data_IF_308301543474
#
_entry.id   IF_308301543474
#
_cell.length_a   1.000
_cell.length_b   1.000
_cell.length_c   1.000
_cell.angle_alpha   90.00
_cell.angle_beta   90.00
_cell.angle_gamma   90.00
#
_symmetry.space_group_name_H-M   'P 1'
#
loop_
_entity.id
_entity.type
_entity.pdbx_description
1 polymer ?
#
# COMPACT_ATOMS: atom_id res chain seq x y z
N UNK A 1 3.52 -0.25 -22.73
CA UNK A 1 2.51 -0.48 -22.06
C UNK A 1 2.42 -1.08 -20.77
N UNK A 2 1.88 0.01 -19.61
CA UNK A 2 1.72 0.36 -18.48
C UNK A 2 0.37 -0.02 -17.52
N UNK A 3 -0.41 -0.15 -18.92
CA UNK A 3 -2.05 -0.07 -18.27
C UNK A 3 -2.02 -1.15 -17.24
N UNK A 4 -1.32 -2.20 -16.99
CA UNK A 4 -2.34 -3.36 -15.79
C UNK A 4 -1.30 -2.99 -14.67
N UNK A 5 -0.78 -2.14 -14.23
CA UNK A 5 -0.29 -1.81 -12.98
C UNK A 5 -1.18 -0.40 -12.77
N UNK A 6 -1.68 0.20 -13.33
CA UNK A 6 -2.59 1.44 -13.26
C UNK A 6 -4.24 0.98 -12.84
N UNK A 7 -4.26 -0.24 -13.67
CA UNK A 7 -5.71 -0.48 -13.35
C UNK A 7 -5.71 -1.57 -11.71
N UNK A 8 -4.83 -2.07 -11.79
CA UNK A 8 -4.98 -3.26 -10.48
C UNK A 8 -4.83 -1.88 -9.17
N UNK A 9 -4.27 -1.10 -9.42
CA UNK A 9 -4.31 0.41 -8.05
C UNK A 9 -5.09 0.81 -8.33
N UNK A 10 -5.97 1.13 -9.07
CA UNK A 10 -7.28 1.57 -9.53
C UNK A 10 -7.91 0.41 -8.29
N UNK A 11 -8.32 -0.85 -9.01
CA UNK A 11 -9.10 -1.68 -8.46
C UNK A 11 -8.87 -1.90 -6.95
N UNK A 12 -7.53 -2.01 -6.72
CA UNK A 12 -7.35 -2.00 -4.86
C UNK A 12 -7.84 -1.09 -4.05
N UNK A 13 -7.21 0.29 -4.42
CA UNK A 13 -7.52 1.08 -3.90
C UNK A 13 -9.08 1.55 -3.70
N UNK A 14 -10.09 1.63 -4.92
CA UNK A 14 -11.47 1.38 -4.64
C UNK A 14 -12.41 0.69 -4.04
N UNK A 15 -11.57 -0.76 -3.95
CA UNK A 15 -12.05 -2.24 -3.12
C UNK A 15 -11.88 -1.53 -1.25
N UNK A 16 -10.57 -0.80 -1.04
CA UNK A 16 -10.84 -0.56 0.10
C UNK A 16 -11.30 0.59 0.48
N UNK A 17 -11.58 1.60 -0.44
CA UNK A 17 -12.46 2.51 0.13
C UNK A 17 -13.76 1.99 0.10
N UNK A 18 -14.31 1.05 -0.76
CA UNK A 18 -15.63 1.06 -0.23
C UNK A 18 -15.73 -0.20 0.65
N UNK A 19 -14.86 -0.95 1.27
CA UNK A 19 -15.14 -1.69 2.21
C UNK A 19 -14.66 -1.14 3.73
N UNK A 20 -13.87 -0.03 3.84
CA UNK A 20 -14.23 1.52 4.29
C UNK A 20 -15.11 1.90 4.59
N UNK A 21 -16.29 2.09 3.74
CA UNK A 21 -17.22 2.60 3.68
C UNK A 21 -18.36 2.19 4.50
N UNK A 22 -18.14 0.96 4.41
CA UNK A 22 -18.53 -0.37 4.88
C UNK A 22 -18.75 -0.49 6.60
N UNK A 23 -17.19 -0.31 6.65
CA UNK A 23 -16.69 -0.67 8.27
C UNK A 23 -17.43 1.11 9.35
N UNK A 24 -17.11 2.04 8.10
CA UNK A 24 -17.85 3.44 8.75
C UNK A 24 -18.81 2.97 9.41
N UNK A 25 -19.73 2.66 8.67
CA UNK A 25 -21.36 2.39 8.26
C UNK A 25 -21.79 1.40 9.43
N UNK A 26 -21.20 0.28 9.68
CA UNK A 26 -21.28 -0.72 10.89
C UNK A 26 -20.78 0.22 12.07
N UNK A 27 -19.70 0.67 11.89
CA UNK A 27 -19.05 1.27 13.29
C UNK A 27 -19.87 2.33 14.05
N UNK A 28 -20.62 3.31 12.84
CA UNK A 28 -21.34 4.17 13.30
C UNK A 28 -22.76 3.69 13.75
N UNK A 29 -23.11 2.71 13.24
CA UNK A 29 -24.94 1.96 13.80
C UNK A 29 -24.33 1.50 15.01
N UNK A 30 -23.04 0.57 15.38
CA UNK A 30 -22.81 0.52 16.81
C UNK A 30 -22.86 1.65 17.88
N UNK A 31 -22.05 2.40 17.39
CA UNK A 31 -22.28 3.69 18.46
C UNK A 31 -23.43 4.30 18.42
N UNK A 32 -24.54 4.51 17.36
CA UNK A 32 -25.90 4.72 17.83
C UNK A 32 -26.73 4.16 18.42
N UNK A 33 -26.39 3.21 18.40
CA UNK A 33 -27.80 1.70 19.32
C UNK A 33 -26.82 1.88 20.81
N UNK A 34 -25.18 1.51 20.79
CA UNK A 34 -24.83 1.76 22.66
C UNK A 34 -25.41 2.93 22.91
N UNK A 35 -25.11 4.31 21.97
CA UNK A 35 -25.48 5.86 23.49
C UNK A 35 -26.83 5.55 22.95
N UNK A 36 -27.92 5.13 22.77
CA UNK A 36 -29.38 5.20 23.36
C UNK A 36 -29.84 4.18 24.24
N UNK A 37 -29.28 2.72 24.25
CA UNK A 37 -29.89 2.04 25.22
C UNK A 37 -28.85 1.42 26.51
N UNK A 38 -27.84 1.84 26.40
CA UNK A 38 -26.76 2.29 27.66
C UNK A 38 -26.45 3.33 28.41
N UNK A 39 -26.84 3.51 29.70
CA UNK A 39 -26.71 5.25 30.47
C UNK A 39 -25.27 5.21 30.69
N UNK A 40 -24.13 4.26 29.87
CA UNK A 40 -22.32 4.57 30.34
C UNK A 40 -21.83 5.42 28.99
N UNK A 41 -22.09 6.61 29.28
CA UNK A 41 -21.24 7.66 28.61
C UNK A 41 -19.56 7.06 27.57
N UNK A 42 -19.43 5.94 28.10
CA UNK A 42 -18.30 5.68 27.59
C UNK A 42 -18.26 5.10 25.96
N UNK A 43 -17.79 5.76 25.07
CA UNK A 43 -17.25 5.49 23.75
C UNK A 43 -16.46 4.02 23.80
N UNK A 44 -16.66 3.13 23.09
CA UNK A 44 -15.87 1.75 22.92
C UNK A 44 -14.99 2.24 22.43
N UNK A 45 -13.48 1.96 22.49
CA UNK A 45 -11.99 2.47 22.05
C UNK A 45 -12.24 1.90 20.51
N UNK A 46 -12.63 0.46 20.42
CA UNK A 46 -12.90 -0.55 19.30
C UNK A 46 -13.58 0.38 18.28
N UNK A 47 -14.91 1.51 18.66
CA UNK A 47 -15.18 2.10 17.56
C UNK A 47 -14.79 3.31 17.54
N UNK A 48 -14.32 4.01 17.92
CA UNK A 48 -13.53 5.15 17.97
C UNK A 48 -12.11 5.08 17.05
N UNK A 49 -11.55 3.74 16.91
CA UNK A 49 -10.80 3.88 16.04
C UNK A 49 -10.93 3.08 14.89
N UNK A 50 -11.85 2.33 14.66
CA UNK A 50 -12.40 2.19 13.41
C UNK A 50 -13.27 2.97 12.64
N UNK A 51 -13.90 3.88 13.33
CA UNK A 51 -14.16 5.17 12.55
C UNK A 51 -13.21 5.76 12.51
N UNK A 52 -12.23 6.43 13.13
CA UNK A 52 -11.15 7.57 12.61
C UNK A 52 -10.59 6.53 11.58
N UNK A 53 -10.15 4.98 11.47
CA UNK A 53 -8.98 4.56 10.16
C UNK A 53 -10.36 4.62 9.05
N UNK A 54 -11.66 4.80 9.28
CA UNK A 54 -12.36 4.60 8.31
C UNK A 54 -12.11 5.86 7.63
N UNK A 55 -12.69 7.00 7.91
CA UNK A 55 -12.14 8.52 7.53
C UNK A 55 -10.82 8.95 6.86
N UNK A 56 -9.66 8.32 7.55
CA UNK A 56 -8.51 8.28 7.41
C UNK A 56 -8.14 7.56 5.86
N UNK A 57 -9.23 6.62 5.60
CA UNK A 57 -8.68 5.91 4.35
C UNK A 57 -9.77 6.81 3.54
N UNK A 58 -11.11 7.05 3.92
CA UNK A 58 -11.81 8.08 3.12
C UNK A 58 -11.35 9.53 2.41
N UNK A 59 -11.15 10.12 3.25
CA UNK A 59 -9.86 11.20 3.05
C UNK A 59 -8.64 10.91 2.45
N UNK A 60 -7.91 10.00 2.33
CA UNK A 60 -6.93 10.35 2.06
C UNK A 60 -6.75 9.18 0.65
N UNK A 61 -7.39 8.29 0.21
CA UNK A 61 -7.66 7.32 -0.56
C UNK A 61 -8.21 8.49 -1.93
N UNK A 62 -9.07 9.08 -1.20
CA UNK A 62 -9.83 9.16 -2.83
C UNK A 62 -8.66 10.65 -3.85
N UNK A 63 -8.53 11.52 -2.78
CA UNK A 63 -7.48 12.51 -3.40
C UNK A 63 -5.76 11.67 -4.25
N UNK A 64 -5.68 10.24 -3.76
CA UNK A 64 -4.46 9.53 -4.18
C UNK A 64 -5.21 9.34 -5.67
N UNK A 65 -6.40 8.58 -6.02
CA UNK A 65 -6.72 8.67 -6.97
C UNK A 65 -7.32 9.77 -8.22
N UNK A 66 -7.52 10.74 -7.56
CA UNK A 66 -7.98 12.06 -8.49
C UNK A 66 -6.71 12.86 -8.69
N UNK A 67 -5.56 12.53 -7.78
CA UNK A 67 -4.16 12.89 -7.88
C UNK A 67 -3.38 12.53 -9.64
N UNK A 68 -4.12 11.12 -9.50
CA UNK A 68 -3.31 10.44 -10.91
C UNK A 68 -4.24 10.97 -11.87
N UNK A 69 -5.52 10.81 -11.73
CA UNK A 69 -5.96 11.48 -12.82
C UNK A 69 -5.99 12.51 -13.27
N UNK A 70 -5.44 13.65 -12.52
CA UNK A 70 -5.22 15.57 -12.61
C UNK A 70 -4.01 15.44 -13.57
N UNK A 71 -2.92 14.77 -12.94
CA UNK A 71 -1.21 15.02 -13.04
C UNK A 71 -0.91 14.00 -12.76
N UNK A 72 -0.59 12.85 -14.43
CA UNK A 72 0.35 11.58 -14.18
C UNK A 72 1.71 12.09 -14.20
N UNK A 73 2.15 11.23 -12.90
CA UNK A 73 3.52 12.04 -12.54
C UNK A 73 3.77 12.97 -11.78
N UNK A 74 2.82 13.56 -10.61
CA UNK A 74 3.11 13.92 -9.79
C UNK A 74 3.73 13.63 -8.64
N UNK A 75 4.09 14.32 -7.43
CA UNK A 75 4.98 13.94 -6.41
C UNK A 75 4.28 12.66 -5.43
N UNK A 76 3.05 13.07 -5.69
CA UNK A 76 1.64 11.71 -5.01
C UNK A 76 1.60 11.00 -5.58
N UNK A 77 2.13 10.15 -6.55
CA UNK A 77 2.49 8.93 -7.10
C UNK A 77 3.70 8.42 -7.29
N UNK A 78 4.99 8.91 -6.61
CA UNK A 78 6.13 8.13 -6.26
C UNK A 78 5.85 7.37 -5.58
N UNK A 79 6.63 6.02 -5.78
CA UNK A 79 6.65 4.76 -5.37
C UNK A 79 6.68 4.58 -3.61
N UNK A 80 7.49 5.52 -3.11
CA UNK A 80 8.37 5.82 -2.03
C UNK A 80 6.93 6.10 -1.34
N UNK A 81 6.63 7.17 -1.22
CA UNK A 81 4.97 8.00 -0.87
C UNK A 81 4.20 7.06 -0.39
N UNK A 82 3.53 6.17 -1.52
CA UNK A 82 2.86 5.49 -2.17
C UNK A 82 3.21 4.41 -1.32
N UNK A 83 4.08 3.78 -1.38
CA UNK A 83 4.46 2.61 -0.14
C UNK A 83 4.40 2.58 1.46
N UNK A 84 4.65 3.91 2.19
CA UNK A 84 5.21 4.61 3.10
C UNK A 84 3.31 5.10 3.70
N UNK A 85 2.67 5.80 2.71
CA UNK A 85 1.21 5.68 3.17
C UNK A 85 0.10 4.53 3.01
N UNK A 86 0.49 3.58 2.70
CA UNK A 86 -0.29 2.16 2.33
C UNK A 86 0.00 1.77 3.71
N UNK A 87 1.41 1.71 4.47
CA UNK A 87 2.12 0.83 5.29
C UNK A 87 1.16 1.25 6.34
N UNK A 88 1.14 2.77 6.60
CA UNK A 88 0.37 3.41 7.44
C UNK A 88 -0.98 2.80 7.71
N UNK A 89 -1.91 3.11 6.76
CA UNK A 89 -3.15 2.70 6.60
C UNK A 89 -3.35 1.07 6.90
N UNK A 90 -2.87 0.60 6.38
CA UNK A 90 -2.38 -1.19 6.97
C UNK A 90 -1.84 -1.32 8.27
N UNK A 91 -1.01 -0.53 8.95
CA UNK A 91 -1.24 -1.03 10.81
C UNK A 91 -2.51 -0.25 10.96
N UNK A 92 -3.03 0.63 10.59
CA UNK A 92 -4.73 1.37 11.15
C UNK A 92 -5.60 0.19 10.77
N UNK A 93 -5.33 -0.53 9.79
CA UNK A 93 -6.30 -1.50 9.57
C UNK A 93 -6.74 -2.77 10.64
N UNK A 94 -5.05 -3.18 10.98
CA UNK A 94 -4.37 -4.40 11.47
C UNK A 94 -5.02 -4.16 12.91
N UNK A 95 -4.71 -2.74 13.76
CA UNK A 95 -5.08 -2.22 15.15
C UNK A 95 -6.50 -2.74 14.80
N UNK A 96 -7.02 -1.61 13.85
CA UNK A 96 -8.81 -1.78 14.23
C UNK A 96 -9.09 -3.40 14.06
N UNK A 97 -8.89 -4.18 13.63
CA UNK A 97 -9.32 -5.97 13.56
C UNK A 97 -8.68 -6.44 14.51
N UNK A 98 -7.10 -6.21 15.06
CA UNK A 98 -6.85 -6.95 16.53
C UNK A 98 -7.79 -6.31 17.87
N UNK A 99 -8.21 -5.05 17.82
CA UNK A 99 -8.78 -4.43 19.49
C UNK A 99 -10.08 -5.25 18.88
N UNK A 100 -11.09 -5.19 18.01
CA UNK A 100 -12.18 -5.52 17.60
C UNK A 100 -12.36 -7.24 17.80
N UNK A 101 -11.16 -8.01 17.82
CA UNK A 101 -11.12 -9.74 18.19
C UNK A 101 -10.94 -9.53 18.79
N UNK A 102 -10.21 -8.86 19.87
CA UNK A 102 -9.76 -8.93 21.02
C UNK A 102 -10.87 -8.39 22.19
N UNK A 103 -12.14 -7.43 21.97
CA UNK A 103 -12.84 -7.46 22.17
C UNK A 103 -14.47 -8.46 22.05
N UNK A 104 -14.36 -8.78 20.59
CA UNK A 104 -15.42 -10.06 20.67
C UNK A 104 -14.60 -11.83 21.41
N UNK A 105 -13.53 -11.74 21.49
CA UNK A 105 -13.02 -12.76 22.32
C UNK A 105 -13.02 -12.80 23.64
N UNK A 106 -12.80 -11.37 24.85
CA UNK A 106 -12.99 -11.75 25.86
C UNK A 106 -14.33 -11.05 26.58
N UNK A 107 -15.39 -10.13 26.00
CA UNK A 107 -16.65 -9.91 26.68
C UNK A 107 -17.59 -10.62 26.01
N UNK A 108 -17.46 -10.96 24.52
CA UNK A 108 -19.35 -11.73 23.97
C UNK A 108 -19.01 -13.06 23.45
N UNK A 109 -17.54 -13.98 23.17
CA UNK A 109 -17.57 -15.18 22.83
C UNK A 109 -18.47 -15.35 21.20
N UNK A 110 -18.87 -14.68 20.70
CA UNK A 110 -19.70 -14.62 19.80
C UNK A 110 -19.53 -15.62 18.48
N UNK A 111 -18.83 -16.71 19.19
CA UNK A 111 -17.86 -17.69 17.90
C UNK A 111 -17.66 -18.83 18.45
N UNK A 112 -17.82 -19.58 19.53
CA UNK A 112 -17.33 -20.85 20.25
C UNK A 112 -18.76 -20.68 21.19
N UNK A 113 -19.86 -21.59 20.39
CA UNK A 113 -20.61 -22.35 21.69
C UNK A 113 -21.14 -23.19 21.59
N UNK A 114 -21.25 -24.30 22.15
CA UNK A 114 -22.72 -25.64 22.37
C UNK A 114 -23.25 -24.84 23.18
N UNK A 115 -23.13 -23.74 23.85
CA UNK A 115 -23.66 -22.27 24.99
C UNK A 115 -24.68 -21.72 24.12
N UNK A 116 -24.69 -21.75 22.34
CA UNK A 116 -25.44 -20.99 22.20
C UNK A 116 -27.07 -21.64 22.53
N UNK A 117 -27.14 -23.10 22.86
CA UNK A 117 -28.22 -23.65 22.88
C UNK A 117 -28.72 -23.72 24.55
N UNK A 118 -27.97 -23.05 25.42
CA UNK A 118 -28.04 -23.37 27.09
C UNK A 118 -28.57 -21.34 26.87
N UNK A 119 -28.19 -20.68 26.63
CA UNK A 119 -27.99 -19.17 26.48
C UNK A 119 -29.25 -18.40 26.18
N UNK A 120 -29.99 -19.12 24.84
CA UNK A 120 -31.36 -18.70 24.76
C UNK A 120 -32.22 -18.54 25.74
N UNK A 121 -32.06 -19.17 26.98
CA UNK A 121 -32.65 -19.39 28.36
C UNK A 121 -32.43 -18.16 29.15
N UNK A 122 -31.14 -17.40 28.95
CA UNK A 122 -30.57 -16.57 30.11
C UNK A 122 -30.84 -14.91 29.25
N UNK A 123 -30.92 -14.76 28.19
CA UNK A 123 -31.25 -13.39 27.18
C UNK A 123 -32.30 -12.57 27.93
N UNK A 124 -33.31 -13.31 28.57
CA UNK A 124 -34.19 -12.66 29.25
C UNK A 124 -34.10 -11.36 30.23
N UNK A 125 -32.91 -11.87 30.85
CA UNK A 125 -32.22 -10.96 32.27
C UNK A 125 -30.93 -9.80 31.81
N UNK A 126 -30.18 -9.76 30.61
CA UNK A 126 -29.25 -8.81 30.41
C UNK A 126 -29.23 -7.79 29.41
N UNK A 127 -30.63 -8.15 28.32
CA UNK A 127 -30.88 -6.73 27.19
C UNK A 127 -29.99 -6.65 26.26
N UNK A 128 -29.32 -7.37 25.86
CA UNK A 128 -28.16 -7.53 24.58
C UNK A 128 -28.92 -7.60 24.17
N UNK A 129 -28.84 -6.27 22.53
CA UNK A 129 -29.07 -6.13 21.88
C UNK A 129 -28.70 -7.43 20.90
N UNK A 130 -29.59 -8.09 19.63
CA UNK A 130 -29.70 -9.40 18.96
C UNK A 130 -28.75 -9.05 17.99
N UNK A 131 -28.46 -7.61 17.80
CA UNK A 131 -27.30 -7.61 16.06
C UNK A 131 -26.06 -7.17 16.43
N UNK A 132 -25.71 -7.03 18.24
CA UNK A 132 -24.29 -6.74 18.23
C UNK A 132 -23.35 -7.54 17.54
N UNK A 133 -22.97 -9.08 17.77
CA UNK A 133 -22.38 -9.33 18.08
C UNK A 133 -22.38 -10.21 16.14
N UNK A 134 -23.15 -9.88 14.84
CA UNK A 134 -23.00 -9.84 14.00
C UNK A 134 -22.23 -8.59 13.17
N UNK A 135 -22.76 -7.82 13.84
CA UNK A 135 -22.07 -6.19 13.27
C UNK A 135 -20.39 -6.01 13.99
N UNK A 136 -20.19 -7.06 15.17
CA UNK A 136 -18.91 -6.87 15.39
C UNK A 136 -17.82 -7.41 14.79
N UNK A 137 -18.32 -8.89 14.32
CA UNK A 137 -18.21 -9.34 13.30
C UNK A 137 -17.46 -9.03 11.73
N UNK A 138 -18.71 -8.29 11.21
CA UNK A 138 -18.50 -8.09 10.25
C UNK A 138 -17.72 -7.16 9.93
N UNK A 139 -17.01 -6.02 11.43
CA UNK A 139 -16.53 -4.86 11.52
C UNK A 139 -14.88 -5.43 11.23
N UNK A 140 -14.63 -6.79 12.13
CA UNK A 140 -13.72 -7.65 12.31
C UNK A 140 -13.01 -7.66 10.58
N UNK A 141 -13.78 -8.40 10.36
CA UNK A 141 -13.80 -9.38 8.95
C UNK A 141 -13.60 -8.23 8.34
N UNK A 142 -14.09 -7.08 7.75
CA UNK A 142 -13.94 -5.80 7.04
C UNK A 142 -12.02 -5.11 7.52
N UNK A 143 -11.95 -4.89 8.62
CA UNK A 143 -10.72 -4.47 9.15
C UNK A 143 -9.52 -5.60 8.47
N UNK A 144 -9.39 -6.58 8.60
CA UNK A 144 -8.46 -7.49 8.45
C UNK A 144 -8.84 -7.58 6.73
N UNK A 145 -9.75 -7.97 6.07
CA UNK A 145 -10.01 -7.90 4.61
C UNK A 145 -9.17 -6.85 4.11
N UNK A 146 -9.53 -5.60 4.55
CA UNK A 146 -8.65 -4.12 4.13
C UNK A 146 -7.16 -4.59 3.99
N UNK A 147 -6.71 -4.76 5.93
CA UNK A 147 -5.50 -5.28 6.14
C UNK A 147 -4.14 -5.98 4.96
N UNK A 148 -4.84 -7.09 4.67
CA UNK A 148 -4.66 -8.01 3.57
C UNK A 148 -4.49 -8.12 2.57
N UNK A 149 -5.46 -6.62 1.62
CA UNK A 149 -5.23 -6.01 0.14
C UNK A 149 -4.51 -5.33 0.35
N UNK A 150 -4.10 -4.10 1.21
CA UNK A 150 -2.90 -3.32 1.19
C UNK A 150 -1.79 -4.15 1.63
N UNK A 151 -1.62 -4.44 2.39
CA UNK A 151 -0.74 -5.74 2.77
C UNK A 151 -0.11 -6.10 1.32
N UNK A 152 -0.86 -7.13 0.54
CA UNK A 152 -0.88 -7.44 -0.60
C UNK A 152 0.11 -6.52 -1.53
N UNK A 153 -0.73 -5.76 -1.92
CA UNK A 153 -0.93 -4.53 -3.05
C UNK A 153 1.08 -4.02 -2.55
N UNK A 154 1.02 -3.39 -1.34
CA UNK A 154 2.88 -2.91 -0.78
C UNK A 154 3.44 -4.01 -1.28
N UNK A 155 3.34 -5.56 -0.55
CA UNK A 155 4.58 -6.17 -1.24
C UNK A 155 4.40 -6.68 -2.48
N UNK A 156 3.62 -6.21 -3.53
CA UNK A 156 3.41 -6.63 -5.14
C UNK A 156 4.47 -5.28 -5.14
N UNK A 157 4.05 -4.09 -4.78
CA UNK A 157 4.96 -3.30 -5.13
C UNK A 157 6.64 -2.78 -4.63
N UNK A 158 6.57 -3.57 -3.74
CA UNK A 158 7.71 -3.52 -3.12
C UNK A 158 8.63 -4.18 -3.83
N UNK A 159 8.11 -5.66 -4.41
CA UNK A 159 8.83 -7.18 -5.26
C UNK A 159 9.07 -6.52 -6.69
N UNK A 160 8.09 -5.92 -6.94
CA UNK A 160 8.40 -5.14 -8.53
C UNK A 160 9.62 -3.98 -8.78
N UNK A 161 9.68 -3.30 -6.83
CA UNK A 161 10.76 -2.15 -6.74
C UNK A 161 12.40 -3.03 -6.95
N UNK A 162 12.16 -3.55 -6.36
CA UNK A 162 13.41 -4.56 -6.12
C UNK A 162 13.67 -5.05 -7.17
N UNK A 163 12.94 -5.68 -7.93
CA UNK A 163 13.16 -6.15 -9.13
C UNK A 163 13.97 -5.14 -10.65
N UNK A 164 13.06 -3.98 -10.57
CA UNK A 164 13.25 -3.07 -11.14
C UNK A 164 15.03 -2.25 -11.09
N UNK A 165 15.34 -2.09 -9.53
CA UNK A 165 16.13 -1.76 -9.06
C UNK A 165 17.79 -2.63 -9.31
N UNK A 166 17.34 -4.07 -9.44
CA UNK A 166 18.17 -5.06 -9.67
C UNK A 166 18.84 -5.00 -10.83
N UNK A 167 18.09 -4.48 -11.65
CA UNK A 167 17.90 -4.19 -13.46
C UNK A 167 18.88 -3.24 -13.52
N UNK A 168 19.36 -2.45 -12.51
CA UNK A 168 20.06 -1.20 -12.74
C UNK A 168 19.49 0.11 -13.31
N UNK A 169 17.89 0.56 -13.20
CA UNK A 169 17.24 1.51 -13.29
C UNK A 169 17.74 2.45 -12.16
N UNK A 170 18.25 3.71 -12.62
CA UNK A 170 18.07 4.83 -11.61
C UNK A 170 16.71 5.42 -11.49
N UNK A 171 16.49 5.63 -10.22
CA UNK A 171 15.87 6.45 -9.66
C UNK A 171 14.18 5.66 -9.84
N UNK A 172 14.22 3.96 -9.45
CA UNK A 172 13.20 3.73 -9.27
C UNK A 172 12.19 4.20 -8.50
N UNK A 173 12.78 4.21 -7.41
CA UNK A 173 11.66 5.00 -5.98
C UNK A 173 11.58 5.86 -5.69
N UNK A 174 11.63 6.78 -6.74
CA UNK A 174 11.31 8.25 -7.43
C UNK A 174 10.60 8.58 -8.26
N UNK A 175 10.31 7.06 -8.74
CA UNK A 175 9.43 7.01 -10.25
C UNK A 175 7.83 6.98 -10.06
N UNK A 176 7.11 7.43 -10.62
CA UNK A 176 5.99 7.08 -10.27
C UNK A 176 5.00 5.78 -10.59
N UNK A 177 4.61 4.93 -10.28
CA UNK A 177 4.02 4.06 -9.94
C UNK A 177 3.53 3.50 -11.94
N UNK A 178 2.94 4.73 -12.37
CA UNK A 178 2.50 4.70 -13.85
C UNK A 178 3.44 4.73 -15.13
N UNK A 179 4.77 5.15 -14.52
CA UNK A 179 5.75 5.18 -15.17
C UNK A 179 6.82 4.88 -14.98
N UNK A 180 7.21 3.39 -14.34
CA UNK A 180 8.09 2.79 -13.34
C UNK A 180 8.67 1.78 -14.46
N UNK A 181 9.68 1.63 -14.79
CA UNK A 181 10.64 0.22 -15.75
C UNK A 181 10.48 -0.38 -15.44
N UNK A 182 8.96 -1.57 -14.67
CA UNK A 182 8.98 -2.97 -14.83
C UNK A 182 9.20 -3.67 -15.43
N UNK A 183 8.41 -3.66 -16.76
CA UNK A 183 8.87 -3.93 -17.95
C UNK A 183 9.79 -3.70 -19.20
N UNK A 184 10.90 -2.62 -18.59
CA UNK A 184 12.24 -2.52 -19.39
C UNK A 184 13.33 -3.64 -19.19
N UNK A 185 13.73 -4.30 -20.31
CA UNK A 185 14.79 -5.05 -20.41
C UNK A 185 15.79 -4.40 -19.54
N UNK A 186 17.05 -4.52 -19.06
CA UNK A 186 17.97 -3.87 -18.18
C UNK A 186 18.81 -3.06 -19.25
N UNK A 187 19.02 -1.69 -18.50
CA UNK A 187 19.93 -1.00 -19.00
C UNK A 187 21.25 -1.50 -19.32
N UNK A 188 21.40 -2.64 -20.60
CA UNK A 188 22.88 -2.46 -20.99
C UNK A 188 23.43 -1.26 -20.89
N UNK A 189 24.57 -0.96 -20.15
CA UNK A 189 25.44 -0.14 -20.23
C UNK A 189 26.06 -0.19 -21.55
N UNK A 190 25.75 0.79 -23.03
CA UNK A 190 25.81 0.94 -23.95
C UNK A 190 27.26 1.21 -23.67
N UNK A 191 28.14 1.03 -22.96
CA UNK A 191 30.06 1.68 -23.21
C UNK A 191 30.00 1.83 -24.90
N UNK A 192 29.74 3.09 -25.00
CA UNK A 192 29.83 3.32 -26.53
C UNK A 192 31.27 2.35 -26.90
N UNK A 193 31.13 1.58 -27.96
CA UNK A 193 32.04 0.48 -28.52
C UNK A 193 32.65 1.63 -29.35
N UNK A 194 34.27 2.41 -28.83
CA UNK A 194 34.74 3.28 -29.35
C UNK A 194 35.36 1.96 -30.66
N UNK A 195 35.25 2.14 -31.55
CA UNK A 195 35.49 1.65 -32.88
C UNK A 195 37.08 2.50 -33.08
N UNK A 196 38.11 1.89 -32.50
CA UNK A 196 39.27 1.76 -32.68
C UNK A 196 39.49 1.27 -34.22
N UNK A 197 39.14 2.47 -35.14
CA UNK A 197 39.24 1.86 -36.49
C UNK A 197 40.81 1.46 -36.59
N UNK A 198 41.65 0.45 -36.10
CA UNK A 198 42.62 0.07 -36.86
C UNK A 198 42.95 -0.98 -37.80
N UNK A 199 43.65 -0.66 -38.66
CA UNK A 199 44.04 -1.76 -39.57
C UNK A 199 43.17 -2.15 -41.02
N UNK A 200 43.58 -0.82 -42.15
CA UNK A 200 43.32 -1.41 -43.42
C UNK A 200 44.88 -1.01 -43.42
N UNK A 201 45.83 -1.81 -44.15
CA UNK A 201 47.30 -1.59 -44.82
C UNK A 201 47.26 -0.77 -45.71
N UNK A 202 48.35 -0.46 -46.36
CA UNK A 202 49.08 0.26 -47.16
C UNK A 202 50.85 0.06 -46.95
N UNK A 203 50.92 -0.53 -47.64
CA UNK A 203 53.11 -0.64 -47.99
C UNK A 203 53.51 0.22 -48.39
N UNK A 204 55.22 0.83 -47.99
CA UNK A 204 55.78 1.30 -49.16
C UNK A 204 55.78 2.61 -48.80
N UNK A 205 56.61 3.07 -47.84
CA UNK A 205 57.18 4.98 -47.88
C UNK A 205 58.23 5.22 -46.90
N UNK A 206 59.63 5.22 -46.75
CA UNK A 206 60.40 5.93 -46.35
C UNK A 206 60.11 6.95 -45.50
N UNK A 207 60.54 7.91 -44.55
CA UNK A 207 60.83 8.75 -44.49
C UNK A 207 61.27 8.85 -42.58
N UNK A 208 62.38 8.86 -42.41
CA UNK A 208 63.56 9.35 -41.06
C UNK A 208 63.15 10.83 -40.84
N UNK A 209 63.29 10.88 -39.69
CA UNK A 209 63.05 12.28 -38.90
C UNK A 209 62.57 12.24 -37.69
N UNK A 210 62.15 12.19 -36.39
CA UNK A 210 63.53 12.57 -35.40
C UNK A 210 63.52 14.42 -34.74
N UNK A 211 62.91 14.13 -33.77
CA UNK A 211 63.11 15.35 -32.81
C UNK A 211 62.58 15.06 -31.23
N UNK A 212 63.55 14.55 -30.07
CA UNK A 212 63.35 14.82 -28.99
C UNK A 212 62.58 16.46 -28.92
N UNK A 213 61.86 16.90 -28.28
CA UNK A 213 61.92 17.56 -27.02
C UNK A 213 60.54 17.55 -26.01
N UNK A 214 60.80 17.47 -24.63
CA UNK A 214 61.21 18.12 -23.22
C UNK A 214 59.70 19.06 -22.80
N UNK A 215 59.41 19.00 -21.74
CA UNK A 215 58.02 19.17 -21.10
C UNK A 215 58.50 20.74 -20.60
N UNK A 216 57.06 20.79 -19.85
CA UNK A 216 57.31 22.50 -18.75
C UNK A 216 55.82 21.95 -18.55
N UNK A 217 56.17 22.33 -16.80
CA UNK A 217 55.20 21.97 -15.68
C UNK A 217 55.09 24.10 -15.67
N UNK A 218 54.40 24.31 -15.20
CA UNK A 218 54.01 25.94 -15.00
C UNK A 218 53.16 25.24 -13.82
N UNK A 219 54.05 25.93 -12.72
CA UNK A 219 53.17 26.63 -11.21
C UNK A 219 51.92 26.81 -10.59
#
# INVERSE_FOLDING_TARGET
MALPVALIRLVVLSAVALFALIALGVAAAFTSTTSSNLFINHTFEFASLGIATAVFTLVTVPPMIALEMLRPGGPTSMIIVEISWLAFLSILWLSTGADTASFNAAFLGCGNSKVDKEIHQAEDQVGIPHGICSELSALEAFAFLNWIILMGYIGMLLVMSIMAASRKHTNVWTSSVANAPFSEPAKNSSVPMSYNAGTGGQPGGYSTSGSVQAGTVHV
#
